data_IF_224743968285
#
_entry.id   IF_224743968285
#
_cell.length_a   1.000
_cell.length_b   1.000
_cell.length_c   1.000
_cell.angle_alpha   90.00
_cell.angle_beta   90.00
_cell.angle_gamma   90.00
#
_symmetry.space_group_name_H-M   'P 1'
#
loop_
_entity.id
_entity.type
_entity.pdbx_description
1 polymer ?
#
# COMPACT_ATOMS: atom_id res chain seq x y z
N UNK A 1 3.66 -24.30 -27.06
CA UNK A 1 2.23 -24.65 -26.71
C UNK A 1 1.59 -23.82 -27.23
N UNK A 2 0.88 -23.80 -27.96
CA UNK A 2 0.13 -22.48 -28.23
C UNK A 2 -1.20 -22.54 -27.57
N UNK A 3 -1.83 -21.32 -26.91
CA UNK A 3 -3.16 -21.29 -26.39
C UNK A 3 -4.15 -20.61 -27.05
N UNK A 4 -5.11 -21.57 -26.49
CA UNK A 4 -6.36 -21.04 -27.69
C UNK A 4 -6.53 -19.56 -27.55
N UNK A 5 -7.11 -19.30 -28.48
CA UNK A 5 -7.94 -18.08 -28.35
C UNK A 5 -8.49 -17.31 -27.43
N UNK A 6 -9.43 -18.00 -26.96
CA UNK A 6 -10.11 -17.36 -26.35
C UNK A 6 -9.13 -17.54 -24.50
N UNK A 7 -8.48 -18.18 -24.04
CA UNK A 7 -7.36 -17.98 -22.96
C UNK A 7 -6.56 -16.91 -23.22
N UNK A 8 -6.32 -16.50 -24.59
CA UNK A 8 -5.55 -15.20 -24.08
C UNK A 8 -6.52 -14.14 -24.70
N UNK A 9 -7.80 -13.91 -25.06
CA UNK A 9 -8.74 -12.89 -24.97
C UNK A 9 -9.39 -12.68 -23.31
N UNK A 10 -9.36 -13.79 -22.58
CA UNK A 10 -9.65 -13.27 -21.60
C UNK A 10 -8.42 -13.42 -20.61
N UNK A 11 -7.00 -13.30 -20.58
CA UNK A 11 -6.37 -12.74 -20.14
C UNK A 11 -6.33 -11.56 -19.05
N UNK A 12 -6.52 -10.38 -19.87
CA UNK A 12 -6.62 -9.20 -19.18
C UNK A 12 -7.42 -9.64 -17.93
N UNK A 13 -8.48 -10.13 -18.06
CA UNK A 13 -9.66 -10.21 -16.87
C UNK A 13 -9.19 -11.31 -15.66
N UNK A 14 -8.56 -12.02 -16.16
CA UNK A 14 -7.83 -13.30 -15.31
C UNK A 14 -6.84 -12.40 -14.49
N UNK A 15 -6.31 -11.65 -15.29
CA UNK A 15 -4.82 -10.67 -14.32
C UNK A 15 -5.42 -10.08 -13.35
N UNK A 16 -6.84 -8.92 -13.56
CA UNK A 16 -7.21 -8.17 -12.99
C UNK A 16 -7.59 -8.96 -11.27
N UNK A 17 -8.64 -10.11 -11.73
CA UNK A 17 -8.99 -10.87 -10.99
C UNK A 17 -7.99 -11.21 -9.83
N UNK A 18 -6.64 -11.77 -10.42
CA UNK A 18 -5.62 -12.22 -9.84
C UNK A 18 -4.59 -11.36 -8.71
N UNK A 19 -4.51 -10.19 -9.58
CA UNK A 19 -3.77 -8.82 -8.74
C UNK A 19 -4.47 -8.33 -7.88
N UNK A 20 -5.93 -7.71 -8.09
CA UNK A 20 -7.23 -7.32 -6.73
C UNK A 20 -7.93 -8.69 -5.89
N UNK A 21 -7.74 -10.12 -5.66
CA UNK A 21 -7.43 -11.07 -4.71
C UNK A 21 -6.16 -11.21 -4.42
N UNK A 22 -5.06 -10.48 -4.61
CA UNK A 22 -3.88 -10.55 -4.06
C UNK A 22 -2.82 -12.48 -3.84
N UNK A 23 -3.40 -12.79 -5.00
CA UNK A 23 -2.85 -14.07 -5.25
C UNK A 23 -1.40 -14.04 -5.54
N UNK A 24 -0.34 -15.06 -5.25
CA UNK A 24 1.18 -15.12 -5.60
C UNK A 24 0.92 -15.19 -7.61
N UNK A 25 2.40 -14.24 -7.40
CA UNK A 25 2.38 -14.04 -8.69
C UNK A 25 3.56 -14.97 -9.70
N UNK A 26 3.31 -16.36 -8.89
CA UNK A 26 3.93 -17.67 -9.41
C UNK A 26 3.66 -18.49 -10.63
N UNK A 27 4.34 -19.10 -11.01
CA UNK A 27 3.91 -20.41 -12.15
C UNK A 27 2.57 -20.37 -12.87
N UNK A 28 1.51 -20.68 -12.70
CA UNK A 28 0.45 -20.31 -14.00
C UNK A 28 0.03 -18.59 -13.85
N UNK A 29 0.07 -18.07 -12.87
CA UNK A 29 -0.13 -17.25 -12.30
C UNK A 29 0.36 -15.70 -12.74
N UNK A 30 1.82 -16.14 -13.05
CA UNK A 30 2.75 -15.40 -13.73
C UNK A 30 3.27 -15.48 -14.92
N UNK A 31 2.05 -16.44 -15.81
CA UNK A 31 1.87 -16.70 -17.10
C UNK A 31 0.61 -15.81 -17.20
N UNK A 32 -0.01 -15.75 -16.52
CA UNK A 32 -1.54 -15.00 -16.76
C UNK A 32 -1.20 -13.40 -16.89
N UNK A 33 -0.46 -13.17 -15.80
CA UNK A 33 0.75 -11.49 -15.24
C UNK A 33 0.99 -10.99 -16.68
N UNK A 34 1.94 -12.06 -16.96
CA UNK A 34 2.11 -11.69 -18.51
C UNK A 34 1.49 -11.09 -19.93
N UNK A 35 0.80 -12.47 -19.87
CA UNK A 35 -0.24 -12.39 -20.87
C UNK A 35 -1.47 -11.27 -21.01
N UNK A 36 -1.74 -11.15 -19.64
CA UNK A 36 -2.99 -9.61 -19.25
C UNK A 36 -2.09 -8.78 -19.70
N UNK A 37 -1.31 -8.62 -19.16
CA UNK A 37 -0.79 -7.15 -19.03
C UNK A 37 -0.20 -6.91 -21.03
N UNK A 38 0.02 -7.69 -21.69
CA UNK A 38 0.11 -7.74 -22.71
C UNK A 38 -0.90 -7.25 -23.66
N UNK A 39 -2.12 -7.80 -23.15
CA UNK A 39 -4.02 -7.91 -23.43
C UNK A 39 -3.66 -6.04 -23.00
N UNK A 40 -4.16 -5.66 -21.91
CA UNK A 40 -4.39 -4.71 -21.36
C UNK A 40 -3.48 -3.44 -22.50
N UNK A 41 -2.33 -3.53 -22.62
CA UNK A 41 -0.90 -2.74 -23.08
C UNK A 41 -1.88 -3.04 -24.64
N UNK A 42 -1.93 -3.77 -25.30
CA UNK A 42 -3.05 -3.88 -27.10
C UNK A 42 -4.58 -2.98 -26.85
N UNK A 43 -4.89 -2.38 -26.03
CA UNK A 43 -6.07 -1.91 -25.82
C UNK A 43 -7.05 -2.55 -25.86
N UNK A 44 -7.64 -3.63 -26.43
CA UNK A 44 -9.02 -5.27 -26.60
C UNK A 44 -10.16 -4.51 -25.64
N UNK A 45 -10.04 -3.84 -24.85
CA UNK A 45 -11.63 -3.60 -24.29
C UNK A 45 -12.14 -2.16 -24.18
N UNK A 46 -12.96 -1.52 -24.58
CA UNK A 46 -13.47 -0.39 -24.61
C UNK A 46 -13.65 0.10 -22.58
N UNK A 47 -14.25 -0.60 -21.68
CA UNK A 47 -14.05 -0.34 -20.54
C UNK A 47 -13.15 -0.02 -19.92
N UNK A 48 -11.89 -0.68 -19.95
CA UNK A 48 -10.63 -1.09 -19.87
C UNK A 48 -9.93 -0.38 -19.90
N UNK A 49 -10.23 0.02 -21.42
CA UNK A 49 -9.53 1.67 -22.02
C UNK A 49 -9.99 2.84 -21.21
N UNK A 50 -11.43 2.76 -21.34
CA UNK A 50 -11.98 3.89 -20.60
C UNK A 50 -11.85 3.91 -19.19
N UNK A 51 -11.58 3.19 -18.12
CA UNK A 51 -11.17 3.45 -16.75
C UNK A 51 -9.80 3.98 -16.68
N UNK A 52 -8.42 3.13 -17.78
CA UNK A 52 -7.39 3.18 -17.22
C UNK A 52 -7.06 5.15 -17.88
N UNK A 53 -8.22 5.32 -19.15
CA UNK A 53 -8.14 7.01 -18.84
C UNK A 53 -8.55 8.14 -17.74
N UNK A 54 -9.40 7.51 -17.42
CA UNK A 54 -9.98 8.26 -15.88
C UNK A 54 -9.26 8.57 -14.67
N UNK A 55 -8.29 6.73 -14.81
CA UNK A 55 -6.89 6.48 -13.69
C UNK A 55 -5.85 7.63 -14.20
N UNK A 56 -5.81 8.37 -15.22
CA UNK A 56 -4.48 8.67 -15.73
C UNK A 56 -3.32 7.78 -16.39
N UNK A 57 -3.51 6.32 -17.02
CA UNK A 57 -2.29 5.36 -16.84
C UNK A 57 -2.15 5.40 -18.04
N UNK A 58 -1.03 5.55 -18.28
CA UNK A 58 -0.42 5.19 -19.97
C UNK A 58 -0.96 3.85 -20.33
N UNK A 59 -1.22 3.25 -21.11
CA UNK A 59 -1.23 1.38 -21.61
C UNK A 59 0.01 1.45 -21.82
N UNK A 60 1.46 1.48 -22.50
CA UNK A 60 2.29 1.24 -22.77
C UNK A 60 3.18 0.82 -21.58
N UNK A 61 2.66 1.00 -20.02
CA UNK A 61 3.42 1.25 -19.69
C UNK A 61 2.96 0.72 -17.75
N UNK A 62 1.60 0.21 -18.00
CA UNK A 62 1.21 -1.19 -17.25
C UNK A 62 1.72 -1.85 -16.70
N UNK A 63 2.32 -1.76 -15.20
CA UNK A 63 2.47 -2.56 -14.16
C UNK A 63 1.43 -3.26 -13.38
N UNK A 64 1.81 -4.35 -12.74
CA UNK A 64 0.71 -4.88 -11.94
C UNK A 64 0.18 -4.16 -10.58
N UNK A 65 1.48 -3.06 -10.01
CA UNK A 65 1.16 -2.37 -9.21
C UNK A 65 -0.13 -1.26 -9.84
N UNK A 66 -0.38 -0.84 -10.69
CA UNK A 66 -1.06 0.00 -11.17
C UNK A 66 -2.60 -0.62 -11.55
N UNK A 67 -2.47 -1.70 -11.43
CA UNK A 67 -3.54 -3.03 -11.54
C UNK A 67 -4.32 -3.22 -10.12
N UNK A 68 -3.43 -2.96 -9.55
CA UNK A 68 -3.72 -3.17 -7.36
C UNK A 68 -3.66 -2.05 -7.28
N UNK A 69 -3.51 -1.12 -6.94
CA UNK A 69 -3.20 0.37 -6.52
C UNK A 69 -4.17 0.92 -7.30
N UNK A 70 -4.50 1.20 -8.85
CA UNK A 70 -5.45 1.98 -9.20
C UNK A 70 -6.71 1.55 -9.93
N UNK A 71 -6.60 0.65 -10.83
CA UNK A 71 -7.53 -0.17 -11.04
C UNK A 71 -8.68 -1.07 -10.34
N UNK A 72 -8.07 -2.40 -9.80
CA UNK A 72 -9.02 -2.80 -8.84
C UNK A 72 -9.71 -2.04 -7.65
N UNK A 73 -9.11 -1.20 -7.25
CA UNK A 73 -9.86 -0.16 -5.97
C UNK A 73 -10.83 0.71 -6.72
N UNK A 74 -11.36 1.08 -7.72
CA UNK A 74 -12.03 1.47 -8.86
C UNK A 74 -13.22 0.88 -8.78
N UNK A 75 -12.64 -0.44 -9.17
CA UNK A 75 -13.91 -1.47 -9.79
C UNK A 75 -14.32 -1.96 -8.69
N UNK A 76 -13.90 -2.63 -7.09
CA UNK A 76 -14.42 -2.73 -6.01
C UNK A 76 -14.93 -1.58 -5.17
N UNK A 77 -15.03 -0.60 -5.76
CA UNK A 77 -15.17 1.21 -5.06
C UNK A 77 -16.91 0.30 -5.06
N UNK A 78 -17.35 0.22 -6.90
CA UNK A 78 -19.11 -0.01 -7.13
C UNK A 78 -19.95 -1.24 -6.23
N UNK A 79 -19.87 -1.85 -5.62
CA UNK A 79 -19.39 -3.04 -4.65
C UNK A 79 -19.33 -2.65 -3.34
N UNK A 80 -18.50 -1.62 -2.77
CA UNK A 80 -18.65 -1.03 -1.12
C UNK A 80 -19.44 -0.09 -0.96
N UNK A 81 -19.91 0.95 -2.45
CA UNK A 81 -20.60 1.89 -1.92
C UNK A 81 -22.10 2.47 -3.33
N UNK A 82 -21.92 1.28 -3.94
CA UNK A 82 -22.37 1.46 -5.28
C UNK A 82 -23.15 -0.53 -5.59
N UNK A 83 -23.69 -0.38 -6.70
CA UNK A 83 -23.80 -1.65 -7.33
C UNK A 83 -22.69 -1.95 -7.97
N UNK A 84 -22.46 -3.57 -7.92
CA UNK A 84 -20.98 -4.41 -7.98
C UNK A 84 -21.83 -4.85 -9.70
N UNK A 85 -22.98 -4.81 -10.24
CA UNK A 85 -22.91 -5.22 -11.26
C UNK A 85 -22.26 -3.79 -12.52
N UNK A 86 -22.33 -3.03 -11.93
CA UNK A 86 -22.10 -1.93 -12.83
C UNK A 86 -20.66 -1.82 -13.23
N UNK A 87 -19.51 -2.67 -12.51
CA UNK A 87 -18.65 -3.21 -12.53
C UNK A 87 -18.54 -3.95 -13.72
N UNK A 88 -19.00 -5.10 -13.55
CA UNK A 88 -18.90 -6.30 -14.85
C UNK A 88 -19.66 -5.59 -15.76
N UNK A 89 -20.76 -5.05 -15.87
CA UNK A 89 -21.04 -4.71 -17.87
C UNK A 89 -20.06 -3.28 -17.95
N UNK A 90 -19.05 -2.54 -17.04
CA UNK A 90 -17.95 -1.99 -17.73
C UNK A 90 -16.81 -2.88 -18.18
N UNK A 91 -16.61 -4.18 -17.63
CA UNK A 91 -15.31 -4.99 -18.30
C UNK A 91 -16.03 -5.77 -19.62
N UNK A 92 -17.35 -5.83 -19.59
CA UNK A 92 -18.16 -6.39 -20.61
C UNK A 92 -18.72 -5.40 -21.52
N UNK A 93 -18.98 -4.56 -21.50
CA UNK A 93 -19.36 -3.88 -22.70
C UNK A 93 -18.38 -3.67 -24.18
N UNK A 94 -19.00 -4.23 -25.45
CA UNK A 94 -18.43 -3.47 -26.97
C UNK A 94 -18.57 -2.51 -26.98
N UNK A 95 -19.80 -1.69 -26.05
CA UNK A 95 -19.78 -0.27 -26.46
C UNK A 95 -18.88 1.19 -25.98
N UNK A 96 -18.52 2.06 -26.59
CA UNK A 96 -17.02 2.71 -26.49
C UNK A 96 -17.95 4.15 -25.67
N UNK A 97 -19.20 4.31 -26.13
CA UNK A 97 -20.09 5.54 -25.36
C UNK A 97 -20.72 4.60 -24.07
N UNK A 98 -21.28 4.04 -23.87
CA UNK A 98 -21.92 3.07 -22.28
C UNK A 98 -20.31 2.81 -21.57
N UNK A 99 -19.15 2.25 -22.53
CA UNK A 99 -17.89 2.33 -21.63
C UNK A 99 -17.60 3.49 -20.67
N UNK A 100 -17.20 4.39 -21.66
CA UNK A 100 -17.36 6.14 -21.23
C UNK A 100 -17.73 6.58 -19.67
N UNK A 101 -19.15 6.37 -19.98
CA UNK A 101 -20.59 6.61 -18.85
C UNK A 101 -20.28 5.69 -17.87
N UNK A 102 -20.13 4.38 -17.79
CA UNK A 102 -19.58 3.21 -16.60
C UNK A 102 -18.09 4.00 -16.13
N UNK A 103 -17.36 4.14 -17.20
CA UNK A 103 -16.20 4.47 -16.09
C UNK A 103 -16.20 5.76 -15.24
N UNK A 104 -16.83 6.95 -16.01
CA UNK A 104 -17.56 8.10 -15.11
C UNK A 104 -17.88 7.54 -13.57
N UNK A 105 -19.21 6.77 -13.83
CA UNK A 105 -20.15 6.30 -12.58
C UNK A 105 -18.91 5.32 -11.36
N UNK A 106 -18.21 4.81 -11.98
CA UNK A 106 -17.41 3.82 -10.83
C UNK A 106 -16.01 4.63 -10.42
N UNK A 107 -15.45 5.64 -11.42
CA UNK A 107 -14.55 7.00 -10.57
C UNK A 107 -15.04 7.66 -9.33
N UNK A 108 -16.43 8.08 -9.98
CA UNK A 108 -17.60 8.79 -8.85
C UNK A 108 -17.85 8.31 -7.73
N UNK A 109 -18.14 7.27 -7.62
CA UNK A 109 -18.22 5.95 -6.58
C UNK A 109 -16.79 5.51 -5.89
N UNK A 110 -15.72 5.41 -6.45
CA UNK A 110 -14.18 5.41 -6.31
C UNK A 110 -14.20 6.96 -5.20
N UNK A 111 -14.48 8.19 -5.82
CA UNK A 111 -13.87 9.17 -5.27
C UNK A 111 -14.55 9.73 -3.49
N UNK A 112 -16.20 9.04 -3.99
CA UNK A 112 -17.05 8.74 -2.50
C UNK A 112 -16.49 7.88 -1.79
N UNK A 113 -16.53 6.86 -1.96
CA UNK A 113 -15.50 5.81 -1.32
C UNK A 113 -14.61 6.38 -0.27
N UNK A 114 -13.47 6.86 -1.08
CA UNK A 114 -12.41 7.44 -0.42
C UNK A 114 -12.16 8.61 0.45
N UNK A 115 -13.57 9.61 0.08
CA UNK A 115 -14.01 10.46 1.08
C UNK A 115 -14.68 9.87 2.70
N UNK A 116 -16.00 9.26 2.01
CA UNK A 116 -15.92 8.32 3.46
C UNK A 116 -15.13 7.44 4.14
N UNK A 117 -14.11 7.05 3.39
CA UNK A 117 -13.17 6.08 4.14
C UNK A 117 -12.11 6.86 5.39
N UNK A 118 -11.63 8.40 4.39
CA UNK A 118 -10.63 9.44 5.13
C UNK A 118 -11.60 9.96 6.22
N UNK A 119 -13.10 10.60 5.87
CA UNK A 119 -13.90 10.58 7.19
C UNK A 119 -13.73 9.63 8.41
N UNK A 120 -14.06 8.28 8.23
CA UNK A 120 -14.37 7.30 9.19
C UNK A 120 -12.61 6.95 9.91
N UNK A 121 -11.67 7.01 9.29
CA UNK A 121 -10.22 6.44 9.27
C UNK A 121 -10.35 8.25 10.80
N UNK A 122 -10.30 9.64 10.04
CA UNK A 122 -9.91 10.56 11.52
C UNK A 122 -11.11 10.27 12.50
N UNK A 123 -12.52 9.83 12.63
CA UNK A 123 -12.88 9.47 13.66
C UNK A 123 -12.66 8.52 14.64
N UNK A 124 -12.36 7.27 13.96
CA UNK A 124 -12.01 5.96 14.22
C UNK A 124 -10.49 6.62 15.34
N UNK A 125 -9.60 7.22 14.72
CA UNK A 125 -8.37 7.17 15.15
C UNK A 125 -8.87 8.94 16.54
N UNK A 126 -9.80 9.53 16.22
CA UNK A 126 -10.18 10.63 17.31
C UNK A 126 -10.89 9.30 18.64
N UNK A 127 -11.30 8.50 18.43
CA UNK A 127 -12.10 7.93 19.45
C UNK A 127 -11.07 6.81 20.30
N UNK A 128 -10.02 6.77 19.74
CA UNK A 128 -9.04 5.87 19.94
C UNK A 128 -7.75 6.80 20.62
N UNK A 129 -7.64 8.05 20.65
CA UNK A 129 -6.82 9.11 21.39
C UNK A 129 -5.46 8.87 20.12
N UNK A 130 -5.55 8.56 19.18
CA UNK A 130 -4.18 8.36 18.32
C UNK A 130 -3.95 9.95 17.57
N UNK A 131 -4.63 10.61 17.25
CA UNK A 131 -4.49 12.21 16.89
C UNK A 131 -4.54 11.64 15.48
N UNK A 132 -4.54 12.99 14.60
CA UNK A 132 -4.90 13.07 12.88
C UNK A 132 -4.14 11.78 12.13
N UNK A 133 -4.22 11.47 11.20
CA UNK A 133 -3.58 10.72 9.99
C UNK A 133 -2.16 11.60 9.68
N UNK A 134 -1.78 10.85 9.42
CA UNK A 134 0.06 11.60 9.10
C UNK A 134 -0.25 12.59 7.39
N UNK A 135 -1.16 11.93 6.49
CA UNK A 135 -1.58 12.44 5.36
C UNK A 135 -3.28 11.79 5.62
N UNK A 136 -4.32 13.10 5.98
CA UNK A 136 -5.59 12.77 5.56
C UNK A 136 -5.75 12.53 3.99
N UNK A 137 -5.10 12.89 3.26
CA UNK A 137 -5.16 12.29 1.69
C UNK A 137 -5.06 10.96 1.12
N UNK A 138 -4.08 10.27 1.84
CA UNK A 138 -3.44 8.89 1.11
C UNK A 138 -4.82 7.97 1.93
N UNK A 139 -5.57 7.74 1.43
CA UNK A 139 -6.20 6.45 1.10
C UNK A 139 -5.55 5.31 0.90
N UNK A 140 -5.67 4.10 1.49
CA UNK A 140 -4.85 3.05 1.39
C UNK A 140 -4.35 2.52 0.35
N UNK A 141 -4.50 3.21 -0.86
CA UNK A 141 -4.34 2.83 -2.36
C UNK A 141 -2.92 3.97 -2.68
N UNK A 142 -2.56 4.02 -2.27
CA UNK A 142 -1.04 5.65 -2.75
C UNK A 142 -0.02 4.65 -2.06
N UNK A 143 0.10 3.92 -0.96
CA UNK A 143 0.97 3.57 -0.66
C UNK A 143 1.81 2.24 -1.27
N UNK A 144 1.41 2.16 -2.70
CA UNK A 144 2.46 0.85 -3.10
C UNK A 144 2.56 1.27 -5.04
N UNK A 145 2.15 2.92 -5.27
CA UNK A 145 2.35 3.51 -6.71
C UNK A 145 3.85 3.68 -6.42
N UNK A 146 4.62 2.66 -6.24
CA UNK A 146 5.72 3.39 -6.77
C UNK A 146 6.26 3.00 -8.08
N UNK A 147 5.05 3.41 -9.29
CA UNK A 147 5.12 3.99 -10.25
C UNK A 147 4.59 4.88 -11.00
N UNK A 148 5.68 6.19 -11.16
CA UNK A 148 5.32 7.28 -11.53
C UNK A 148 4.12 7.46 -12.74
N UNK A 149 2.70 7.60 -12.05
CA UNK A 149 1.71 8.13 -12.86
C UNK A 149 1.80 10.02 -12.97
N UNK A 150 1.88 10.52 -13.68
CA UNK A 150 1.86 12.01 -14.32
C UNK A 150 0.56 12.93 -13.41
N UNK A 151 -0.49 11.47 -13.29
CA UNK A 151 -1.29 12.46 -11.84
C UNK A 151 -0.87 13.00 -11.11
N UNK A 152 0.22 12.65 -9.98
CA UNK A 152 0.84 13.92 -9.33
C UNK A 152 1.40 14.98 -9.85
N UNK A 153 1.34 15.49 -11.23
CA UNK A 153 1.79 17.02 -11.58
C UNK A 153 0.99 17.39 -11.94
N UNK A 154 -0.76 17.67 -11.66
CA UNK A 154 -1.65 18.20 -11.66
C UNK A 154 -2.04 19.17 -10.45
N UNK A 155 -1.44 19.28 -9.13
CA UNK A 155 -1.80 19.95 -8.04
C UNK A 155 -0.25 20.94 -7.47
N UNK A 156 -0.36 21.75 -8.46
CA UNK A 156 0.23 23.21 -7.74
C UNK A 156 2.01 23.27 -7.70
N UNK A 157 2.39 23.30 -8.66
CA UNK A 157 3.57 24.16 -8.72
C UNK A 157 3.39 25.37 -8.87
N UNK A 158 2.74 26.30 -8.78
CA UNK A 158 2.70 27.70 -9.04
C UNK A 158 4.07 28.14 -8.11
N UNK A 159 4.94 28.37 -9.14
CA UNK A 159 6.50 29.39 -8.34
C UNK A 159 5.59 31.22 -8.51
N UNK A 160 5.71 31.15 -7.18
CA UNK A 160 6.20 32.78 -6.69
C UNK A 160 5.97 32.68 -5.45
N UNK A 161 7.12 33.50 -5.35
CA UNK A 161 7.13 34.35 -3.59
C UNK A 161 7.90 33.92 -2.68
N UNK A 162 9.01 33.83 -2.36
CA UNK A 162 9.41 33.53 -0.92
C UNK A 162 9.05 34.74 -0.24
N UNK A 163 8.57 34.62 1.22
CA UNK A 163 8.73 35.01 2.33
C UNK A 163 10.01 35.27 3.08
N UNK A 164 10.93 35.83 3.08
CA UNK A 164 12.14 36.50 3.71
C UNK A 164 11.60 35.61 5.78
N UNK A 165 13.38 35.18 5.77
CA UNK A 165 13.12 34.41 6.94
C UNK A 165 12.96 35.40 8.48
N UNK A 166 12.18 35.05 8.94
CA UNK A 166 12.58 35.40 10.05
C UNK A 166 12.84 34.12 11.28
N UNK A 167 13.88 33.98 11.64
CA UNK A 167 14.41 33.25 12.45
C UNK A 167 13.47 32.66 13.67
N UNK A 168 12.81 31.78 14.01
CA UNK A 168 11.89 31.16 14.93
C UNK A 168 13.11 30.24 15.58
N UNK A 169 13.36 31.01 16.85
CA UNK A 169 14.03 30.15 17.83
C UNK A 169 13.70 28.51 17.94
N UNK A 170 14.49 27.64 18.07
CA UNK A 170 14.19 25.84 18.08
C UNK A 170 13.39 26.38 20.01
N UNK A 171 12.70 25.76 19.90
CA UNK A 171 12.29 25.72 21.23
C UNK A 171 12.82 24.55 22.47
N UNK A 172 13.43 25.20 23.20
CA UNK A 172 13.87 24.16 24.34
C UNK A 172 13.62 23.19 24.58
N UNK A 173 14.73 21.87 25.07
CA UNK A 173 14.54 20.95 25.67
C UNK A 173 13.65 20.80 26.37
N UNK A 174 12.22 20.34 26.37
CA UNK A 174 11.07 20.70 27.72
C UNK A 174 10.54 19.37 27.23
N UNK A 175 9.96 18.68 28.08
CA UNK A 175 9.66 17.97 29.01
C UNK A 175 9.16 16.30 27.50
N UNK A 176 10.37 15.52 27.08
CA UNK A 176 9.33 14.41 26.02
C UNK A 176 8.21 13.71 26.82
N UNK A 177 6.76 14.39 26.45
CA UNK A 177 5.94 13.65 27.38
C UNK A 177 5.87 12.25 26.24
N UNK A 178 5.91 11.09 27.02
CA UNK A 178 6.24 9.84 26.57
C UNK A 178 4.91 9.47 25.81
N UNK A 179 5.14 9.20 24.55
CA UNK A 179 4.05 8.50 23.68
C UNK A 179 3.28 8.27 24.39
N UNK A 180 1.75 7.80 24.27
CA UNK A 180 1.15 7.12 24.99
C UNK A 180 1.16 5.63 24.38
N UNK A 181 1.43 5.00 25.63
CA UNK A 181 1.94 3.33 25.21
C UNK A 181 0.55 3.12 24.20
N UNK A 182 0.42 2.75 23.09
CA UNK A 182 -0.55 2.32 22.67
C UNK A 182 -0.87 0.78 23.01
N UNK A 183 -2.45 0.69 22.62
CA UNK A 183 -2.82 -1.08 23.22
C UNK A 183 -2.46 -1.68 22.67
N UNK A 184 -2.52 -2.94 23.04
CA UNK A 184 -2.26 -4.13 22.43
C UNK A 184 -2.79 -4.47 20.60
N UNK A 185 -3.76 -4.28 20.64
CA UNK A 185 -4.93 -4.43 20.01
C UNK A 185 -5.52 -2.74 19.28
N UNK A 186 -6.09 -2.29 18.55
CA UNK A 186 -7.56 -1.59 18.35
C UNK A 186 -8.28 -1.77 17.75
N UNK A 187 -9.37 -1.44 19.07
CA UNK A 187 -10.53 -2.12 19.18
C UNK A 187 -11.39 -0.86 18.81
N UNK A 188 -12.60 -1.03 18.18
CA UNK A 188 -13.17 0.34 17.56
C UNK A 188 -14.87 -0.33 17.09
N UNK A 189 -15.94 0.93 17.58
CA UNK A 189 -17.11 0.68 17.11
C UNK A 189 -17.23 2.06 16.81
N UNK A 190 -18.22 2.15 15.62
CA UNK A 190 -18.56 3.42 15.05
C UNK A 190 -19.77 2.79 13.89
N UNK A 191 -20.33 4.64 13.73
CA UNK A 191 -21.49 4.30 12.89
C UNK A 191 -20.82 4.68 11.07
N UNK A 192 -20.49 3.49 10.37
CA UNK A 192 -19.55 3.55 8.88
C UNK A 192 -20.16 2.59 8.42
N UNK A 193 -20.71 2.55 7.13
CA UNK A 193 -20.69 1.50 6.14
C UNK A 193 -19.86 0.41 6.10
N UNK A 194 -21.05 -0.59 6.11
CA UNK A 194 -19.88 -2.01 5.69
C UNK A 194 -19.08 -2.00 5.17
N UNK A 195 -19.46 -1.37 4.23
CA UNK A 195 -18.08 -1.95 2.86
C UNK A 195 -16.97 -1.14 3.07
N UNK A 196 -16.82 -0.48 4.29
CA UNK A 196 -15.24 0.04 3.95
C UNK A 196 -14.57 0.12 5.67
N UNK A 197 -15.06 -0.59 6.41
CA UNK A 197 -14.46 -1.41 8.05
C UNK A 197 -13.75 -1.85 7.68
N UNK A 198 -13.59 -2.61 6.85
CA UNK A 198 -12.40 -3.13 6.58
C UNK A 198 -10.85 -2.49 5.83
N UNK A 199 -11.52 -1.40 5.38
CA UNK A 199 -10.19 -0.46 4.97
C UNK A 199 -9.99 0.71 6.02
N UNK A 200 -10.65 0.84 7.19
CA UNK A 200 -10.24 1.61 8.07
C UNK A 200 -9.39 0.58 9.47
N UNK A 201 -9.55 -0.73 9.44
CA UNK A 201 -9.14 -2.01 10.32
C UNK A 201 -8.01 -1.91 9.30
N UNK A 202 -7.47 -2.40 8.21
CA UNK A 202 -6.07 -2.02 7.13
C UNK A 202 -5.42 -1.03 7.33
N UNK A 203 -5.76 0.36 7.70
CA UNK A 203 -4.55 1.03 7.56
C UNK A 203 -4.62 1.65 9.03
N UNK A 204 -5.54 1.51 9.70
CA UNK A 204 -5.05 1.21 11.47
C UNK A 204 -4.11 0.46 11.37
N UNK A 205 -4.42 -0.88 11.39
CA UNK A 205 -2.92 -2.04 11.61
C UNK A 205 -1.76 -1.64 10.62
N UNK A 206 -1.83 -1.00 9.65
CA UNK A 206 -0.93 -0.82 8.60
C UNK A 206 0.12 0.47 9.77
N UNK A 207 -0.04 1.55 10.05
CA UNK A 207 -0.39 3.15 10.63
C UNK A 207 0.03 2.39 11.90
N UNK A 208 -0.53 1.65 12.49
CA UNK A 208 0.47 1.25 13.97
C UNK A 208 0.90 -0.05 14.67
N UNK A 209 1.37 -0.74 13.61
CA UNK A 209 1.21 -2.28 13.61
C UNK A 209 0.88 -2.99 14.71
N UNK A 210 -0.43 -2.80 15.12
CA UNK A 210 -0.70 -3.43 15.79
C UNK A 210 -2.29 -4.34 15.17
N UNK A 211 -2.68 -5.01 15.53
CA UNK A 211 -4.59 -5.59 15.61
C UNK A 211 -4.95 -4.66 15.56
N UNK A 212 -6.00 -4.52 14.47
CA UNK A 212 -6.95 -3.89 14.50
C UNK A 212 -8.60 -4.48 14.21
N UNK A 213 -9.31 -3.61 14.81
CA UNK A 213 -10.66 -4.49 14.75
C UNK A 213 -11.59 -3.36 14.71
N UNK A 214 -12.40 -3.51 13.49
CA UNK A 214 -13.46 -1.98 13.27
C UNK A 214 -15.00 -2.81 13.29
N UNK A 215 -15.64 -2.55 14.15
CA UNK A 215 -17.18 -2.86 14.01
C UNK A 215 -18.30 -1.41 13.96
N UNK A 216 -19.38 -2.24 13.00
CA UNK A 216 -20.53 -1.28 12.78
C UNK A 216 -21.68 -1.60 12.90
N UNK A 217 -22.89 -0.89 13.24
CA UNK A 217 -24.08 -1.53 13.07
C UNK A 217 -24.55 -2.55 11.97
N UNK A 218 -24.68 -3.23 12.07
CA UNK A 218 -25.23 -4.15 10.74
C UNK A 218 -26.77 -4.40 10.63
N UNK A 219 -27.36 -4.71 12.15
CA UNK A 219 -28.50 -4.24 12.13
C UNK A 219 -29.04 -3.50 13.31
N UNK A 220 -29.82 -2.10 13.55
CA UNK A 220 -30.41 -1.85 14.68
C UNK A 220 -31.80 -2.19 15.59
N UNK A 221 -32.43 -3.19 14.24
CA UNK A 221 -33.75 -4.35 15.00
C UNK A 221 -32.59 -5.32 16.22
N UNK A 222 -31.82 -5.76 15.75
CA UNK A 222 -31.19 -6.84 16.32
C UNK A 222 -30.26 -7.01 17.26
N UNK A 223 -29.59 -5.16 16.77
CA UNK A 223 -28.75 -5.29 17.73
C UNK A 223 -27.46 -6.23 17.71
N UNK A 224 -27.25 -6.33 16.40
CA UNK A 224 -25.95 -7.15 15.75
C UNK A 224 -25.11 -6.04 15.29
N UNK A 225 -24.09 -6.42 15.86
CA UNK A 225 -22.47 -5.41 14.96
C UNK A 225 -22.01 -6.76 14.07
N UNK A 226 -20.76 -6.28 13.21
CA UNK A 226 -20.39 -6.63 12.20
C UNK A 226 -18.79 -6.01 12.36
N UNK A 227 -18.21 -6.96 12.76
CA UNK A 227 -16.52 -6.33 12.40
C UNK A 227 -15.39 -7.05 11.25
N UNK A 228 -14.77 -6.14 11.07
CA UNK A 228 -13.50 -6.85 10.32
C UNK A 228 -12.28 -6.52 10.60
N UNK A 229 -11.46 -7.48 10.94
CA UNK A 229 -9.85 -7.23 11.89
C UNK A 229 -8.81 -7.47 10.79
N UNK A 230 -7.90 -6.92 11.10
CA UNK A 230 -6.48 -6.72 10.09
C UNK A 230 -5.59 -7.18 11.22
N UNK A 231 -4.73 -8.04 10.87
CA UNK A 231 -3.78 -8.39 12.08
C UNK A 231 -2.43 -7.71 12.18
N UNK A 232 -1.36 -7.38 12.63
CA UNK A 232 -0.63 -6.42 12.84
C UNK A 232 0.01 -7.28 14.37
N UNK A 233 1.80 -6.75 13.96
CA UNK A 233 2.58 -7.39 15.26
C UNK A 233 2.40 -9.31 15.17
N UNK A 234 1.88 -9.85 13.88
CA UNK A 234 1.75 -10.97 13.70
C UNK A 234 0.93 -12.19 14.32
N UNK A 235 0.30 -11.55 15.01
CA UNK A 235 -0.74 -11.86 15.92
C UNK A 235 -2.04 -13.04 14.55
N UNK A 236 -2.09 -14.00 14.51
CA UNK A 236 -3.31 -14.35 13.80
C UNK A 236 -4.66 -14.82 14.37
N UNK A 237 -5.30 -14.01 13.60
CA UNK A 237 -6.69 -13.21 13.87
C UNK A 237 -7.73 -14.92 14.04
N UNK A 238 -7.21 -15.44 12.95
CA UNK A 238 -8.04 -16.96 12.87
C UNK A 238 -8.06 -17.58 14.33
N UNK A 239 -7.30 -17.83 15.24
CA UNK A 239 -6.62 -17.91 16.60
C UNK A 239 -7.98 -17.94 17.47
N UNK A 240 -7.44 -16.02 17.39
CA UNK A 240 -7.44 -15.09 18.51
C UNK A 240 -9.50 -15.52 18.49
N UNK A 241 -9.82 -15.16 17.20
CA UNK A 241 -11.23 -15.23 16.93
C UNK A 241 -12.09 -16.82 17.76
N UNK A 242 -11.17 -17.76 17.03
CA UNK A 242 -11.66 -19.21 17.81
C UNK A 242 -11.46 -18.92 19.59
N UNK A 243 -10.74 -18.08 19.97
CA UNK A 243 -10.64 -18.00 21.61
C UNK A 243 -11.56 -17.24 21.91
N UNK A 244 -12.56 -16.54 21.15
CA UNK A 244 -13.78 -15.61 21.37
C UNK A 244 -15.28 -16.35 20.56
N UNK A 245 -14.98 -17.51 20.89
CA UNK A 245 -15.95 -17.69 19.44
C UNK A 245 -17.23 -18.20 20.40
N UNK A 246 -17.32 -18.31 21.24
CA UNK A 246 -18.38 -17.89 22.29
C UNK A 246 -19.54 -17.24 22.54
N UNK A 247 -18.97 -15.95 21.99
CA UNK A 247 -19.27 -14.67 22.53
C UNK A 247 -20.09 -14.24 20.77
N UNK A 248 -19.24 -14.92 20.11
CA UNK A 248 -19.90 -14.71 18.47
C UNK A 248 -20.82 -15.35 17.73
N UNK A 249 -21.65 -14.87 17.25
CA UNK A 249 -22.65 -15.32 16.33
C UNK A 249 -22.32 -15.74 14.96
N UNK A 250 -21.18 -15.11 14.50
CA UNK A 250 -20.73 -15.99 13.51
C UNK A 250 -18.87 -15.63 13.04
N UNK A 251 -18.33 -16.30 12.98
CA UNK A 251 -16.58 -15.77 12.39
C UNK A 251 -16.21 -16.30 11.24
N UNK A 252 -15.47 -15.85 11.20
CA UNK A 252 -13.57 -16.61 9.79
C UNK A 252 -13.39 -15.81 8.97
N UNK A 253 -12.34 -16.25 8.51
CA UNK A 253 -10.97 -16.09 7.73
C UNK A 253 -9.75 -16.40 8.50
N UNK A 254 -8.73 -15.45 8.25
CA UNK A 254 -7.60 -16.21 8.09
C UNK A 254 -6.54 -15.60 8.96
N UNK A 255 -4.97 -15.73 9.27
CA UNK A 255 -4.27 -15.40 10.21
C UNK A 255 -4.28 -13.35 9.93
N UNK A 256 -4.31 -13.25 8.36
CA UNK A 256 -4.02 -11.96 8.28
C UNK A 256 -5.29 -10.96 8.49
N UNK A 257 -6.14 -11.46 7.92
CA UNK A 257 -7.88 -10.79 8.03
C UNK A 257 -8.75 -11.90 8.17
N UNK A 258 -10.01 -11.25 9.17
CA UNK A 258 -10.99 -12.13 9.05
C UNK A 258 -12.13 -10.77 10.06
N UNK A 259 -13.42 -11.81 10.03
CA UNK A 259 -14.58 -11.10 10.13
C UNK A 259 -15.65 -12.03 11.20
N UNK A 260 -16.36 -10.79 11.96
CA UNK A 260 -17.04 -11.68 12.39
C UNK A 260 -18.49 -10.69 12.62
N UNK A 261 -19.52 -11.25 13.29
CA UNK A 261 -20.75 -10.65 13.57
C UNK A 261 -21.27 -11.25 15.06
N UNK A 262 -21.38 -10.29 15.85
CA UNK A 262 -21.52 -10.00 17.58
C UNK A 262 -22.86 -9.28 18.04
N UNK A 263 -23.27 -9.79 19.06
CA UNK A 263 -24.37 -8.78 19.48
C UNK A 263 -23.91 -7.88 20.52
N UNK A 264 -24.45 -6.59 20.17
CA UNK A 264 -23.55 -5.31 20.82
C UNK A 264 -24.08 -5.62 22.57
N UNK A 265 -24.43 -6.39 22.93
CA UNK A 265 -24.34 -6.49 24.72
C UNK A 265 -23.20 -7.36 24.77
N UNK A 266 -22.68 -8.40 23.81
CA UNK A 266 -21.54 -8.63 23.96
C UNK A 266 -20.01 -8.54 23.86
N UNK A 267 -20.31 -7.12 23.44
CA UNK A 267 -18.97 -6.30 22.42
C UNK A 267 -18.32 -6.22 23.60
N UNK A 268 -18.51 -5.17 24.80
CA UNK A 268 -17.43 -5.13 26.18
C UNK A 268 -16.90 -6.38 26.27
N UNK A 269 -17.05 -7.52 26.71
CA UNK A 269 -16.58 -8.98 27.40
C UNK A 269 -15.67 -9.18 26.01
N UNK A 270 -15.87 -9.53 24.32
CA UNK A 270 -15.45 -9.47 23.61
C UNK A 270 -13.81 -8.36 23.54
N UNK A 271 -14.28 -6.97 23.77
CA UNK A 271 -13.01 -6.43 23.42
C UNK A 271 -12.06 -6.35 24.73
N UNK A 272 -12.67 -6.98 26.05
CA UNK A 272 -11.77 -7.17 26.89
C UNK A 272 -11.00 -8.19 26.86
N UNK A 273 -11.72 -9.27 26.13
CA UNK A 273 -10.76 -10.68 25.95
C UNK A 273 -10.04 -10.90 24.83
N UNK A 274 -10.07 -10.01 23.89
CA UNK A 274 -9.24 -9.70 22.69
C UNK A 274 -8.16 -8.42 23.04
N UNK A 275 -8.31 -7.68 23.61
CA UNK A 275 -7.25 -6.55 24.10
C UNK A 275 -6.07 -7.74 25.00
N UNK A 276 -6.67 -9.08 25.86
CA UNK A 276 -5.64 -9.80 26.46
C UNK A 276 -5.33 -10.34 25.81
N UNK A 277 -5.74 -11.39 24.93
CA UNK A 277 -5.34 -11.98 24.11
C UNK A 277 -4.31 -11.48 22.93
N UNK A 278 -4.19 -10.75 22.25
CA UNK A 278 -3.35 -9.15 21.47
C UNK A 278 -2.07 -9.53 22.43
N UNK A 279 -2.46 -8.94 23.92
CA UNK A 279 -1.28 -8.38 24.55
C UNK A 279 -0.01 -9.86 24.87
N UNK A 280 -0.72 -11.12 25.23
CA UNK A 280 -0.29 -12.36 25.31
C UNK A 280 0.61 -12.67 23.77
N UNK A 281 -0.01 -12.01 22.94
CA UNK A 281 0.63 -12.76 21.66
C UNK A 281 1.63 -11.22 20.83
N UNK A 282 1.33 -10.29 21.05
CA UNK A 282 2.01 -8.99 20.66
C UNK A 282 3.20 -9.00 21.23
N UNK A 283 4.34 -9.45 20.92
CA UNK A 283 5.45 -9.19 21.86
C UNK A 283 6.41 -10.29 21.72
N UNK A 284 6.36 -11.14 20.79
CA UNK A 284 6.87 -12.62 20.00
C UNK A 284 7.49 -12.33 19.08
N UNK A 285 7.04 -11.28 18.18
CA UNK A 285 7.75 -10.67 16.78
C UNK A 285 9.34 -10.49 16.50
N UNK A 286 9.91 -11.53 16.39
CA UNK A 286 11.18 -10.43 16.39
C UNK A 286 11.19 -10.13 15.36
N UNK A 287 12.01 -8.84 15.36
CA UNK A 287 12.63 -7.65 14.15
C UNK A 287 12.36 -8.80 12.67
N UNK A 288 11.85 -7.68 11.78
CA UNK A 288 11.54 -8.14 10.71
C UNK A 288 12.75 -8.15 9.91
N UNK A 289 13.04 -9.34 9.26
CA UNK A 289 14.31 -10.00 8.43
C UNK A 289 14.02 -9.24 7.35
N UNK A 290 14.67 -8.18 6.88
CA UNK A 290 15.00 -7.88 5.21
C UNK A 290 16.04 -8.81 5.01
N UNK A 291 15.36 -9.65 3.42
CA UNK A 291 16.00 -10.39 2.59
C UNK A 291 17.15 -9.15 1.81
N UNK A 292 18.20 -9.34 1.37
CA UNK A 292 18.85 -8.22 0.24
C UNK A 292 18.98 -9.61 -0.59
N UNK A 293 18.69 -9.11 -2.04
CA UNK A 293 18.92 -10.21 -3.47
C UNK A 293 20.67 -10.24 -3.66
N UNK A 294 20.93 -8.87 -3.75
CA UNK A 294 21.99 -8.40 -4.41
C UNK A 294 22.51 -7.47 -3.64
N UNK A 295 24.39 -7.24 -4.09
CA UNK A 295 25.06 -5.61 -3.32
C UNK A 295 25.42 -5.52 -4.49
N UNK A 296 25.00 -4.29 -4.64
CA UNK A 296 25.80 -3.22 -5.76
C UNK A 296 26.35 -2.13 -5.09
N UNK A 297 27.41 -1.85 -5.64
CA UNK A 297 28.04 -0.22 -5.76
C UNK A 297 27.39 0.41 -6.52
N UNK A 298 27.19 1.41 -5.43
CA UNK A 298 26.15 2.89 -6.07
C UNK A 298 26.71 3.20 -7.78
N UNK A 299 27.65 3.32 -7.55
CA UNK A 299 28.18 3.39 -9.41
C UNK A 299 27.54 2.47 -10.15
N UNK A 300 27.01 0.93 -9.70
CA UNK A 300 26.82 0.23 -10.92
C UNK A 300 25.40 0.22 -11.01
N UNK A 301 24.43 1.09 -10.25
CA UNK A 301 23.04 1.46 -10.22
C UNK A 301 23.05 2.27 -11.79
N UNK A 302 22.77 1.24 -12.71
CA UNK A 302 22.62 1.91 -14.07
C UNK A 302 21.34 1.62 -14.48
N UNK A 303 21.21 1.98 -16.30
CA UNK A 303 20.02 1.50 -16.80
C UNK A 303 20.40 0.05 -17.71
N UNK A 304 21.54 -0.07 -17.28
CA UNK A 304 21.73 -1.96 -17.92
C UNK A 304 20.98 -2.86 -16.71
N UNK A 305 21.64 -2.43 -15.44
CA UNK A 305 21.41 -3.05 -14.17
C UNK A 305 19.98 -3.25 -14.32
N UNK A 306 18.91 -1.44 -14.57
CA UNK A 306 17.54 -2.04 -14.67
C UNK A 306 17.03 -2.89 -15.55
N UNK A 307 17.73 -2.93 -16.66
CA UNK A 307 16.95 -3.87 -17.94
C UNK A 307 17.18 -5.36 -17.60
N UNK A 308 18.42 -5.26 -16.90
CA UNK A 308 18.42 -6.69 -16.35
C UNK A 308 17.13 -7.51 -15.09
N UNK A 309 17.26 -6.59 -14.41
CA UNK A 309 16.12 -6.61 -13.79
C UNK A 309 14.42 -6.35 -14.16
N UNK A 310 14.38 -6.04 -15.12
CA UNK A 310 13.52 -5.78 -16.02
C UNK A 310 12.53 -7.13 -16.26
N UNK A 311 13.70 -8.13 -16.67
CA UNK A 311 13.37 -9.14 -17.27
C UNK A 311 12.83 -10.29 -16.16
N UNK A 312 12.96 -9.71 -14.88
CA UNK A 312 12.39 -10.47 -13.77
C UNK A 312 10.79 -10.38 -13.88
N UNK A 313 10.55 -9.03 -14.48
CA UNK A 313 9.15 -8.69 -14.71
C UNK A 313 7.95 -9.86 -14.96
N UNK A 314 6.59 -9.87 -14.85
CA UNK A 314 6.05 -9.11 -13.67
C UNK A 314 6.41 -9.58 -12.55
N UNK A 315 7.07 -8.72 -11.52
CA UNK A 315 6.86 -8.93 -9.86
C UNK A 315 5.68 -8.40 -9.23
N UNK A 316 5.86 -9.60 -8.16
CA UNK A 316 4.49 -9.24 -7.35
C UNK A 316 4.38 -10.43 -6.13
N UNK A 317 3.25 -10.66 -5.47
CA UNK A 317 3.28 -11.46 -4.19
C UNK A 317 3.55 -12.69 -4.62
N UNK A 318 4.54 -13.22 -3.57
CA UNK A 318 5.23 -14.65 -3.54
C UNK A 318 6.63 -14.66 -4.75
N UNK A 319 6.85 -13.57 -5.25
CA UNK A 319 8.10 -13.27 -6.40
C UNK A 319 7.94 -11.54 -6.59
N UNK A 320 8.68 -11.38 -5.13
CA UNK A 320 8.87 -9.90 -5.11
C UNK A 320 9.88 -9.61 -6.04
N UNK A 321 9.85 -7.48 -6.33
CA UNK A 321 11.15 -7.12 -7.12
C UNK A 321 12.28 -7.67 -6.12
N UNK A 322 13.55 -7.73 -6.25
CA UNK A 322 14.92 -7.47 -5.60
C UNK A 322 15.09 -6.53 -4.84
N UNK A 323 15.35 -6.73 -4.41
CA UNK A 323 15.78 -5.80 -2.78
C UNK A 323 17.26 -5.87 -2.73
N UNK A 324 17.69 -4.52 -3.74
CA UNK A 324 19.28 -4.40 -3.76
C UNK A 324 20.23 -3.78 -2.36
N UNK A 325 21.04 -4.03 -1.39
CA UNK A 325 21.84 -3.38 -1.00
C UNK A 325 22.80 -2.55 -2.11
N UNK A 326 22.58 -1.61 -1.83
CA UNK A 326 23.44 -0.18 -3.06
C UNK A 326 24.53 0.61 -1.52
N UNK A 327 25.94 0.05 -2.20
CA UNK A 327 26.76 0.86 -1.75
C UNK A 327 27.21 2.00 -1.89
N UNK A 328 27.79 2.71 -0.85
CA UNK A 328 28.43 4.29 -0.81
C UNK A 328 27.72 5.24 -1.59
N UNK A 329 26.35 5.71 -1.29
CA UNK A 329 26.14 6.94 -0.99
C UNK A 329 26.68 7.99 -0.58
N UNK A 330 26.59 9.27 -0.91
CA UNK A 330 26.37 10.28 0.34
C UNK A 330 25.00 11.20 -0.02
N UNK A 331 24.42 11.15 1.13
CA UNK A 331 23.33 11.98 1.10
C UNK A 331 23.69 13.73 0.55
N UNK A 332 22.98 14.01 -0.45
CA UNK A 332 22.84 15.18 -0.84
C UNK A 332 21.58 16.32 -0.50
N UNK A 333 20.11 15.15 0.14
CA UNK A 333 19.14 15.89 0.41
C UNK A 333 18.28 14.73 1.20
N UNK A 334 17.78 14.84 2.40
CA UNK A 334 16.41 14.36 2.56
C UNK A 334 15.47 15.61 3.06
N UNK A 335 14.22 15.11 2.78
CA UNK A 335 12.97 15.99 3.27
C UNK A 335 11.77 14.91 3.47
N UNK A 336 11.12 15.72 4.69
CA UNK A 336 9.83 14.93 4.42
C UNK A 336 8.86 15.26 2.72
N UNK A 337 8.19 14.19 2.67
CA UNK A 337 7.28 14.36 1.87
C UNK A 337 5.56 14.41 2.14
N UNK A 338 5.00 14.83 1.29
CA UNK A 338 3.19 14.46 1.64
C UNK A 338 3.10 12.95 1.59
N UNK A 339 2.55 12.71 2.91
CA UNK A 339 1.88 10.96 2.95
C UNK A 339 2.84 10.00 3.94
N UNK A 340 3.74 10.96 4.55
CA UNK A 340 4.34 10.49 5.58
C UNK A 340 5.84 9.60 4.89
N UNK A 341 6.22 10.50 3.25
CA UNK A 341 7.36 10.13 2.95
C UNK A 341 8.63 10.56 2.92
N UNK A 342 9.58 10.07 2.84
CA UNK A 342 10.69 10.68 2.59
C UNK A 342 11.83 10.76 1.32
N UNK A 343 11.61 11.89 0.77
CA UNK A 343 12.33 12.20 -0.60
C UNK A 343 14.00 12.22 -0.29
N UNK A 344 14.64 11.66 -0.86
CA UNK A 344 15.80 11.47 -0.85
C UNK A 344 16.55 12.06 -2.19
N UNK A 345 18.06 12.55 -1.94
CA UNK A 345 18.97 13.07 -3.16
C UNK A 345 20.12 12.30 -2.40
N UNK A 346 20.75 11.50 -3.84
CA UNK A 346 21.14 10.70 -3.23
C UNK A 346 22.95 10.85 -4.11
N UNK A 347 24.13 11.21 -3.71
CA UNK A 347 25.62 11.13 -4.80
C UNK A 347 26.26 9.92 -4.79
N UNK A 348 26.25 9.19 -6.20
CA UNK A 348 27.29 8.35 -6.32
C UNK A 348 28.09 9.15 -7.41
N UNK A 349 29.38 9.30 -6.77
CA UNK A 349 30.80 10.00 -7.76
C UNK A 349 30.28 11.17 -8.19
N UNK A 350 30.06 11.41 -9.47
CA UNK A 350 29.42 12.63 -10.27
C UNK A 350 27.78 13.02 -10.58
N UNK A 351 27.57 11.79 -10.31
CA UNK A 351 26.20 11.89 -10.64
C UNK A 351 24.95 12.17 -9.21
N UNK A 352 23.66 12.40 -9.64
CA UNK A 352 22.96 11.85 -8.09
C UNK A 352 21.52 11.02 -8.61
N UNK A 353 20.69 10.08 -8.05
CA UNK A 353 19.94 9.40 -7.93
C UNK A 353 18.98 9.99 -7.12
N UNK A 354 17.62 9.55 -7.84
CA UNK A 354 16.72 10.07 -6.71
C UNK A 354 15.76 8.99 -6.04
N UNK A 355 15.52 8.92 -4.83
CA UNK A 355 14.89 8.19 -3.84
C UNK A 355 13.90 8.54 -3.31
N UNK A 356 12.90 7.71 -3.11
CA UNK A 356 11.83 8.06 -2.09
C UNK A 356 11.63 6.55 -1.19
N UNK A 357 11.39 6.49 0.16
CA UNK A 357 11.26 6.21 1.11
C UNK A 357 9.84 6.14 1.35
N UNK A 358 8.85 5.04 1.26
CA UNK A 358 7.64 5.88 1.42
C UNK A 358 7.25 4.88 3.42
N UNK A 359 6.49 5.65 3.69
CA UNK A 359 5.67 5.90 4.99
C UNK A 359 6.97 5.73 6.17
N UNK A 360 8.73 6.55 5.76
CA UNK A 360 9.24 6.46 6.11
C UNK A 360 9.68 7.69 6.87
N UNK A 361 8.87 8.87 7.65
CA UNK A 361 9.35 10.30 7.68
C UNK A 361 10.30 10.53 8.91
N UNK A 362 10.57 9.54 9.30
CA UNK A 362 11.60 9.34 10.53
C UNK A 362 13.32 9.79 9.72
N UNK A 363 12.93 9.38 8.52
CA UNK A 363 14.55 9.28 7.86
C UNK A 363 14.85 10.65 7.22
N UNK A 364 13.79 11.82 7.23
CA UNK A 364 13.74 13.04 6.87
C UNK A 364 14.77 13.95 8.37
N UNK A 365 14.50 13.36 9.04
CA UNK A 365 15.27 14.40 10.33
C UNK A 365 16.15 12.99 10.85
N UNK A 366 16.45 11.86 10.18
CA UNK A 366 17.69 11.15 10.57
C UNK A 366 18.53 11.32 9.71
N UNK A 367 18.62 11.88 8.74
CA UNK A 367 19.68 11.72 7.41
C UNK A 367 20.34 13.32 7.19
N UNK A 368 21.41 13.52 7.67
CA UNK A 368 21.93 15.03 7.01
C UNK A 368 22.48 14.70 5.77
N UNK A 369 22.61 15.99 5.07
CA UNK A 369 24.09 16.22 3.90
C UNK A 369 24.98 16.04 4.49
N UNK A 370 25.78 15.26 3.55
CA UNK A 370 26.82 14.88 3.75
C UNK A 370 27.26 13.43 4.13
N UNK A 371 25.90 12.74 4.70
CA UNK A 371 26.39 11.39 5.67
C UNK A 371 26.31 10.66 4.75
N UNK A 372 27.16 9.57 5.08
CA UNK A 372 27.77 8.44 3.83
C UNK A 372 26.45 7.06 4.14
N UNK A 373 25.88 6.74 3.40
CA UNK A 373 24.84 5.48 4.23
C UNK A 373 24.82 4.44 2.48
N UNK A 374 24.63 3.19 2.97
CA UNK A 374 24.11 2.22 2.10
C UNK A 374 22.77 1.70 2.60
N UNK A 375 21.87 1.66 1.13
CA UNK A 375 20.79 1.46 1.30
C UNK A 375 20.19 0.68 0.73
N UNK A 376 19.32 0.10 0.82
CA UNK A 376 18.56 -1.30 0.75
C UNK A 376 17.31 -0.55 0.11
N UNK A 377 17.20 -1.05 -1.09
CA UNK A 377 16.38 -0.18 -2.42
C UNK A 377 15.61 -1.34 -3.08
N UNK A 378 14.68 -1.00 -4.45
CA UNK A 378 14.51 -1.55 -5.18
C UNK A 378 14.86 -0.32 -6.16
N UNK A 379 15.32 -0.82 -7.10
CA UNK A 379 15.64 0.14 -8.43
C UNK A 379 14.42 0.13 -9.71
N UNK A 380 14.61 1.31 -10.02
CA UNK A 380 13.36 1.43 -10.97
C UNK A 380 13.49 2.51 -11.69
N UNK A 381 12.90 3.16 -12.55
CA UNK A 381 12.81 4.62 -13.74
C UNK A 381 11.93 5.56 -13.44
N UNK A 382 11.85 6.14 -13.48
CA UNK A 382 10.72 7.63 -13.35
C UNK A 382 10.89 8.39 -14.89
N UNK A 383 10.02 8.90 -15.38
CA UNK A 383 9.67 9.87 -16.26
C UNK A 383 9.11 11.16 -15.70
N UNK A 384 9.56 12.36 -16.04
CA UNK A 384 9.17 13.08 -15.73
C UNK A 384 9.74 14.67 -16.60
N UNK A 385 8.67 15.11 -17.92
CA UNK A 385 8.41 16.38 -18.22
C UNK A 385 9.48 15.38 -19.63
N UNK A 386 9.06 14.53 -20.32
CA UNK A 386 10.08 13.26 -21.45
C UNK A 386 11.30 13.19 -20.79
N UNK A 387 12.06 13.19 -19.90
CA UNK A 387 13.00 12.44 -19.55
C UNK A 387 12.76 11.15 -18.88
N UNK A 388 13.40 10.36 -18.86
CA UNK A 388 13.51 9.09 -18.16
C UNK A 388 14.78 9.73 -16.83
N UNK A 389 14.45 9.23 -15.34
CA UNK A 389 15.65 9.09 -14.41
C UNK A 389 15.69 8.05 -13.50
N UNK A 390 16.36 7.23 -13.20
CA UNK A 390 16.49 6.03 -12.29
C UNK A 390 16.45 6.89 -10.52
N UNK A 391 15.08 6.01 -9.97
CA UNK A 391 14.73 6.24 -8.99
C UNK A 391 14.69 4.68 -7.87
N UNK A 392 15.12 4.99 -6.72
CA UNK A 392 15.19 4.25 -5.72
C UNK A 392 14.21 4.31 -4.81
N UNK A 393 13.44 2.82 -4.90
CA UNK A 393 12.24 2.71 -3.59
C UNK A 393 13.42 2.01 -2.42
N UNK A 394 13.43 2.96 -1.40
CA UNK A 394 13.94 2.77 -0.60
C UNK A 394 13.47 2.33 0.94
N UNK A 395 14.16 1.13 1.34
CA UNK A 395 13.01 0.38 2.21
C UNK A 395 13.92 0.59 3.28
N UNK A 396 15.22 0.75 3.60
CA UNK A 396 15.90 1.16 4.64
C UNK A 396 17.21 1.45 4.54
N UNK A 397 17.97 2.17 5.25
CA UNK A 397 19.28 2.87 5.16
C UNK A 397 19.89 2.23 6.56
N UNK A 398 21.34 2.16 6.57
CA UNK A 398 22.26 1.53 7.22
C UNK A 398 23.59 3.10 6.80
N UNK A 399 24.41 3.43 8.30
CA UNK A 399 25.40 4.06 8.07
C UNK A 399 26.70 3.42 7.04
N UNK A 400 27.63 3.68 6.43
CA UNK A 400 28.58 2.92 5.83
C UNK A 400 29.36 2.31 7.38
N UNK A 401 29.55 1.56 6.79
CA UNK A 401 30.49 0.27 7.17
C UNK A 401 29.70 -0.24 8.67
N UNK A 402 28.52 -0.71 8.87
CA UNK A 402 27.63 -0.84 9.70
C UNK A 402 27.48 -2.36 8.69
N UNK A 403 27.99 -3.42 9.17
CA UNK A 403 28.04 -4.60 8.32
C UNK A 403 26.84 -5.32 8.71
N UNK A 404 25.88 -5.65 7.19
CA UNK A 404 24.75 -6.29 7.69
C UNK A 404 25.13 -7.77 8.23
N UNK A 405 24.27 -7.73 9.01
CA UNK A 405 24.56 -9.17 10.31
C UNK A 405 24.06 -10.52 8.62
N UNK A 406 25.54 -10.78 8.53
CA UNK A 406 25.05 -12.38 8.41
C UNK A 406 24.66 -12.57 6.44
N UNK A 407 25.47 -12.57 5.38
CA UNK A 407 25.20 -13.30 4.62
C UNK A 407 24.60 -14.52 4.65
N UNK A 408 23.71 -15.20 4.64
CA UNK A 408 23.31 -16.67 3.88
C UNK A 408 23.38 -16.81 3.05
N UNK A 409 24.05 -17.27 2.06
CA UNK A 409 23.52 -17.62 0.47
C UNK A 409 22.40 -18.40 0.80
N UNK A 410 21.25 -18.33 -0.21
CA UNK A 410 20.53 -19.75 -0.27
C UNK A 410 20.98 -20.46 -0.71
N UNK A 411 20.97 -22.05 -0.39
CA UNK A 411 21.22 -23.32 -1.28
C UNK A 411 21.03 -23.71 -2.50
N UNK A 412 21.99 -22.91 -3.13
CA UNK A 412 22.13 -24.07 -4.90
C UNK A 412 21.22 -25.12 -4.82
N UNK A 413 20.33 -25.43 -5.44
CA UNK A 413 19.46 -27.09 -5.41
C UNK A 413 18.75 -26.85 -6.79
#
# INVERSE_FOLDING_TARGET
>A
MVLPRTVRELADLALIGTVADVAPITGENRSIARLGLEQLRSGSRPGLAALLERAGLARDRLTLDNIGFAIAPRLNAAGRVGEAARAATLLLTADPAEAVALADEIEQANLHRREVTRRALIEARDALGLGPPLDPGAGPETAGAGGGTDADARNGLDAATAPTAAAAAAPAAGDVVAAPELPAALVIRGDWPVGIIGLIAGRLAEDFGRPAIVATTLDAESGTLRASCRSGAGVNLAEALIDCSDLLVRHGGHSAAAGFDIEASRWPEFEARFLRIAAERVGATAPAELTVDLVVPADEVDYDLLREIGLLDPCGVGNPAPNLAVTGFTVVRARAANGGHTQLVLRRSRDVVDGVAFRRPDLAGMLNEGDRIDVLARAGSRRFGGFESIQLEVVDVAAQGDQPATHRRPPVG
#
